data_IF_965802320069
#
_entry.id   IF_965802320069
#
_cell.length_a   1.000
_cell.length_b   1.000
_cell.length_c   1.000
_cell.angle_alpha   90.00
_cell.angle_beta   90.00
_cell.angle_gamma   90.00
#
_symmetry.space_group_name_H-M   'P 1'
#
loop_
_entity.id
_entity.type
_entity.pdbx_description
1 polymer ?
#
# COMPACT_ATOMS: atom_id res chain seq x y z
N UNK A 1 17.75 16.54 3.13
CA UNK A 1 18.74 15.23 3.93
C UNK A 1 18.15 14.27 2.95
N UNK A 2 19.18 13.29 3.03
CA UNK A 2 19.44 12.23 2.20
C UNK A 2 18.33 11.68 1.73
N UNK A 3 16.87 11.90 2.17
CA UNK A 3 16.35 11.00 1.97
C UNK A 3 15.28 11.75 0.98
N UNK A 4 15.41 13.15 0.44
CA UNK A 4 15.03 14.06 -0.79
C UNK A 4 16.01 14.16 -1.68
N UNK A 5 15.55 14.33 -2.84
CA UNK A 5 16.51 14.31 -4.14
C UNK A 5 16.52 16.04 -4.01
N UNK A 6 17.69 16.57 -4.90
CA UNK A 6 17.51 17.71 -5.20
C UNK A 6 16.75 18.20 -5.09
N UNK A 7 16.50 19.94 -4.96
CA UNK A 7 15.44 20.86 -5.78
C UNK A 7 15.79 20.89 -7.04
N UNK A 8 14.83 21.00 -7.96
CA UNK A 8 14.89 21.60 -9.14
C UNK A 8 15.39 20.16 -10.26
N UNK A 9 14.95 19.26 -9.86
CA UNK A 9 15.62 17.93 -10.20
C UNK A 9 14.23 17.10 -10.79
N UNK A 10 13.75 16.50 -12.33
CA UNK A 10 12.73 15.25 -12.22
C UNK A 10 12.72 14.62 -10.99
N UNK A 11 13.86 13.88 -10.73
CA UNK A 11 13.23 13.16 -9.17
C UNK A 11 12.65 14.24 -8.13
N UNK A 12 12.98 15.23 -7.62
CA UNK A 12 12.24 15.67 -6.96
C UNK A 12 10.37 15.99 -6.96
N UNK A 13 10.36 15.88 -8.23
CA UNK A 13 9.09 15.74 -8.63
C UNK A 13 8.30 14.64 -8.61
N UNK A 14 8.62 13.65 -8.87
CA UNK A 14 8.42 12.23 -8.85
C UNK A 14 8.05 12.06 -7.49
N UNK A 15 9.47 12.09 -6.18
CA UNK A 15 9.48 12.34 -4.86
C UNK A 15 8.27 12.79 -3.99
N UNK A 16 7.76 13.84 -4.46
CA UNK A 16 6.53 14.76 -4.10
C UNK A 16 5.62 13.65 -4.50
N UNK A 17 5.70 14.01 -6.10
CA UNK A 17 4.05 12.81 -6.14
C UNK A 17 3.77 11.93 -5.37
N UNK A 18 4.77 10.98 -5.23
CA UNK A 18 4.76 9.65 -4.23
C UNK A 18 4.63 9.94 -3.11
N UNK A 19 5.30 10.82 -2.38
CA UNK A 19 5.10 11.02 -0.84
C UNK A 19 3.50 11.38 -0.96
N UNK A 20 2.59 11.87 -1.52
CA UNK A 20 1.67 12.51 -1.93
C UNK A 20 -0.02 11.12 -2.18
N UNK A 21 1.22 10.58 -3.02
CA UNK A 21 0.24 9.33 -3.01
C UNK A 21 0.05 8.47 -2.72
N UNK A 22 0.74 8.01 -1.73
CA UNK A 22 0.89 6.67 -1.02
C UNK A 22 -0.21 7.32 -0.28
N UNK A 23 -0.76 8.36 0.66
CA UNK A 23 -1.65 8.51 1.38
C UNK A 23 -3.10 9.17 0.54
N UNK A 24 -3.03 9.56 -0.12
CA UNK A 24 -3.96 10.67 -0.72
C UNK A 24 -4.43 9.63 -1.96
N UNK A 25 -3.82 8.69 -2.51
CA UNK A 25 -4.59 7.83 -3.49
C UNK A 25 -4.37 5.90 -3.71
N UNK A 26 -3.04 5.59 -2.65
CA UNK A 26 -3.37 4.48 -2.37
C UNK A 26 -3.66 3.81 -1.59
N UNK A 27 -3.56 4.55 -0.33
CA UNK A 27 -4.14 3.99 1.05
C UNK A 27 -5.64 4.10 1.11
N UNK A 28 -6.36 5.10 0.94
CA UNK A 28 -7.88 5.43 0.74
C UNK A 28 -8.46 3.84 0.14
N UNK A 29 -8.06 2.99 -0.91
CA UNK A 29 -9.02 2.17 -0.91
C UNK A 29 -8.66 0.70 0.09
N UNK A 30 -7.86 0.57 0.68
CA UNK A 30 -7.58 -0.24 1.20
C UNK A 30 -7.35 -0.08 2.84
N UNK A 31 -7.75 0.96 3.42
CA UNK A 31 -8.57 1.49 4.78
C UNK A 31 -9.95 1.56 4.49
N UNK A 32 -10.78 1.69 3.04
CA UNK A 32 -12.19 0.87 2.90
C UNK A 32 -12.28 -0.60 3.44
N UNK A 33 -11.35 -0.83 2.50
CA UNK A 33 -11.53 -2.33 2.71
C UNK A 33 -11.70 -2.83 4.06
N UNK A 34 -10.71 -2.26 4.81
CA UNK A 34 -10.40 -2.65 6.04
C UNK A 34 -11.54 -2.04 7.02
N UNK A 35 -12.55 -1.24 6.77
CA UNK A 35 -13.64 -0.80 7.55
C UNK A 35 -14.41 -1.99 7.38
N UNK A 36 -14.71 -2.01 5.56
CA UNK A 36 -16.03 -3.18 5.07
C UNK A 36 -15.08 -4.47 5.65
N UNK A 37 -14.54 -4.78 5.80
CA UNK A 37 -14.13 -6.72 6.29
C UNK A 37 -14.45 -6.67 7.98
N UNK A 38 -14.20 -5.25 8.37
CA UNK A 38 -14.88 -4.80 10.16
C UNK A 38 -16.14 -5.02 10.21
N UNK A 39 -17.40 -4.30 9.44
CA UNK A 39 -18.37 -4.79 9.27
C UNK A 39 -18.71 -6.18 9.61
N UNK A 40 -18.41 -6.75 8.19
CA UNK A 40 -18.51 -8.43 7.81
C UNK A 40 -18.56 -9.07 9.21
N UNK A 41 -17.60 -9.01 9.95
CA UNK A 41 -16.73 -10.00 11.25
C UNK A 41 -17.29 -9.46 12.52
N UNK A 42 -18.25 -7.93 12.57
CA UNK A 42 -19.03 -7.74 13.87
C UNK A 42 -19.76 -8.23 14.02
N UNK A 43 -20.08 -8.23 15.58
CA UNK A 43 -21.56 -9.18 16.42
C UNK A 43 -22.59 -8.51 16.09
N UNK A 44 -23.52 -9.81 15.33
CA UNK A 44 -24.64 -8.99 14.82
C UNK A 44 -25.47 -10.23 14.73
N UNK A 45 -26.91 -9.87 15.17
CA UNK A 45 -28.02 -10.88 14.87
C UNK A 45 -27.90 -11.96 13.63
N UNK A 46 -28.82 -13.20 13.77
CA UNK A 46 -27.99 -14.18 12.77
C UNK A 46 -29.43 -14.18 11.34
N UNK A 47 -30.17 -12.57 11.55
CA UNK A 47 -31.05 -12.70 10.50
C UNK A 47 -30.51 -10.69 9.99
N UNK A 48 -29.82 -10.26 10.62
CA UNK A 48 -29.15 -9.08 9.82
C UNK A 48 -27.89 -9.73 9.44
N UNK A 49 -27.18 -10.19 9.63
CA UNK A 49 -25.66 -10.47 8.88
C UNK A 49 -25.65 -11.19 7.51
N UNK A 50 -26.58 -11.64 7.10
CA UNK A 50 -26.98 -11.75 5.91
C UNK A 50 -27.00 -10.72 4.93
N UNK A 51 -27.75 -9.81 4.85
CA UNK A 51 -28.22 -8.55 4.49
C UNK A 51 -26.79 -7.40 4.90
N UNK A 52 -26.43 -7.66 5.41
CA UNK A 52 -24.95 -6.78 5.94
C UNK A 52 -23.56 -6.95 5.03
N UNK A 53 -23.38 -8.60 4.73
CA UNK A 53 -22.30 -8.70 3.83
C UNK A 53 -23.06 -8.85 2.72
N UNK A 54 -23.81 -8.85 2.20
CA UNK A 54 -24.09 -8.83 0.93
C UNK A 54 -24.31 -7.27 0.48
N UNK A 55 -24.68 -6.41 1.25
CA UNK A 55 -24.45 -4.64 0.64
C UNK A 55 -22.39 -4.68 0.62
N UNK A 56 -22.21 -5.39 1.61
CA UNK A 56 -20.60 -4.76 1.84
C UNK A 56 -19.83 -5.92 0.51
N UNK A 57 -19.79 -7.03 0.42
CA UNK A 57 -19.91 -7.50 -0.53
C UNK A 57 -19.75 -6.83 -1.96
N UNK A 58 -21.31 -6.46 -2.25
CA UNK A 58 -21.39 -5.37 -3.41
C UNK A 58 -20.63 -4.19 -3.74
N UNK A 59 -20.36 -3.78 -2.34
CA UNK A 59 -19.54 -2.36 -2.46
C UNK A 59 -18.00 -2.81 -2.45
N UNK A 60 -17.57 -3.67 -1.71
CA UNK A 60 -16.28 -4.15 -2.42
C UNK A 60 -15.86 -4.37 -3.81
N UNK A 61 -16.85 -5.86 -4.80
CA UNK A 61 -17.06 -5.77 -5.28
C UNK A 61 -17.04 -4.78 -6.66
N UNK A 62 -18.17 -3.85 -6.28
CA UNK A 62 -17.83 -2.99 -7.80
C UNK A 62 -17.48 -2.00 -7.62
N UNK A 63 -16.76 -1.30 -6.21
CA UNK A 63 -15.94 0.21 -6.12
C UNK A 63 -14.48 0.04 -5.86
N UNK A 64 -14.29 -1.33 -4.27
CA UNK A 64 -13.22 -0.94 -3.47
C UNK A 64 -11.78 -1.60 -4.35
N UNK A 65 -12.38 -3.51 -4.44
CA UNK A 65 -11.52 -4.09 -5.35
C UNK A 65 -10.81 -4.05 -6.87
N UNK A 66 -11.74 -3.27 -7.51
CA UNK A 66 -11.30 -2.68 -8.66
C UNK A 66 -9.99 -1.62 -8.63
N UNK A 67 -9.97 -0.53 -7.86
CA UNK A 67 -9.70 0.72 -7.45
C UNK A 67 -8.28 0.20 -6.72
N UNK A 68 -8.41 -1.00 -5.63
CA UNK A 68 -7.03 -1.72 -5.08
C UNK A 68 -6.39 -2.22 -6.68
N UNK A 69 -7.05 -2.95 -7.37
CA UNK A 69 -6.16 -3.52 -8.22
C UNK A 69 -5.59 -2.63 -9.12
N UNK A 70 -5.85 -1.61 -9.51
CA UNK A 70 -5.77 -0.24 -10.51
C UNK A 70 -4.41 0.06 -9.66
N UNK A 71 -4.67 0.35 -8.90
CA UNK A 71 -3.38 1.18 -8.15
C UNK A 71 -2.21 0.18 -8.27
N UNK A 72 -2.89 -1.01 -7.83
CA UNK A 72 -1.68 -1.80 -7.57
C UNK A 72 -0.80 -1.93 -9.00
N UNK A 73 -1.62 -2.55 -10.58
CA UNK A 73 -1.37 -2.40 -11.55
C UNK A 73 -0.08 -1.30 -12.03
N UNK A 74 -0.70 0.29 -11.81
CA UNK A 74 -0.10 1.62 -12.02
C UNK A 74 1.35 1.57 -11.70
N UNK A 75 1.15 1.27 -9.67
CA UNK A 75 2.92 1.19 -9.02
C UNK A 75 3.57 0.21 -9.39
N UNK A 76 3.07 -0.92 -10.06
CA UNK A 76 3.78 -2.42 -10.81
C UNK A 76 4.37 -1.63 -11.88
N UNK A 77 3.64 -0.98 -12.82
CA UNK A 77 4.46 -0.40 -14.06
C UNK A 77 5.41 0.33 -14.05
N UNK A 78 5.13 1.62 -12.97
CA UNK A 78 6.18 2.67 -12.32
C UNK A 78 7.14 2.31 -11.98
N UNK A 79 7.29 0.57 -11.27
CA UNK A 79 8.49 0.32 -10.97
C UNK A 79 9.34 -0.73 -11.89
N UNK A 80 8.41 -0.46 -12.76
CA UNK A 80 9.28 -1.26 -14.20
C UNK A 80 10.74 0.30 -14.90
N UNK A 81 9.69 1.20 -14.58
CA UNK A 81 10.75 2.60 -15.12
C UNK A 81 12.11 2.97 -14.08
N UNK A 82 12.41 2.65 -12.62
CA UNK A 82 13.43 2.45 -12.26
C UNK A 82 13.38 1.76 -10.74
N UNK A 83 14.17 1.54 -10.05
CA UNK A 83 14.47 0.58 -9.25
C UNK A 83 13.70 1.34 -7.74
N UNK A 84 13.67 2.62 -7.55
CA UNK A 84 12.71 3.14 -6.26
C UNK A 84 11.92 3.84 -7.01
N UNK A 85 10.72 4.20 -6.07
CA UNK A 85 9.53 5.62 -6.73
C UNK A 85 9.77 6.53 -7.47
N UNK A 86 10.72 7.35 -6.30
CA UNK A 86 11.51 8.25 -7.27
C UNK A 86 12.17 8.51 -7.94
N UNK A 87 13.00 7.24 -8.29
CA UNK A 87 14.44 7.08 -9.27
C UNK A 87 14.73 5.99 -9.09
N UNK A 88 16.12 5.96 -9.04
CA UNK A 88 17.47 5.06 -8.61
C UNK A 88 17.79 4.98 -7.66
N UNK A 89 17.45 6.02 -6.62
CA UNK A 89 18.02 6.27 -5.10
C UNK A 89 16.85 5.69 -4.41
N UNK A 90 17.11 5.24 -3.02
CA UNK A 90 15.87 5.10 -2.02
C UNK A 90 15.47 6.50 -1.46
N UNK A 91 14.20 6.80 -1.47
CA UNK A 91 14.20 8.16 -0.78
C UNK A 91 12.62 7.88 0.46
N UNK A 92 11.79 9.03 1.07
CA UNK A 92 11.20 9.29 1.96
C UNK A 92 9.87 8.72 1.37
N UNK A 93 10.32 9.05 0.05
CA UNK A 93 8.82 8.27 -0.79
C UNK A 93 8.83 6.65 -1.18
N UNK A 94 9.35 5.80 -0.80
CA UNK A 94 9.81 4.69 -0.44
C UNK A 94 8.92 4.37 0.81
N UNK A 95 9.67 5.20 1.64
CA UNK A 95 8.96 4.74 3.21
C UNK A 95 7.56 5.21 3.23
N UNK A 96 7.17 6.21 2.88
CA UNK A 96 5.88 6.59 2.68
C UNK A 96 5.05 5.19 2.03
N UNK A 97 5.17 5.14 0.35
CA UNK A 97 4.41 4.24 0.15
C UNK A 97 4.44 2.62 0.54
N UNK A 98 5.72 2.25 1.39
CA UNK A 98 5.68 1.01 2.08
C UNK A 98 4.27 1.14 3.26
N UNK A 99 3.92 1.88 3.53
CA UNK A 99 2.49 1.18 4.52
C UNK A 99 1.46 1.16 3.65
N UNK A 100 1.00 1.71 2.51
CA UNK A 100 -0.06 1.16 1.61
C UNK A 100 0.44 -0.19 1.10
N UNK A 101 1.46 -0.59 0.41
CA UNK A 101 2.11 -1.80 0.13
C UNK A 101 2.07 -3.20 1.15
N UNK A 102 2.15 -2.87 1.88
CA UNK A 102 1.96 -3.55 3.38
C UNK A 102 0.81 -4.18 3.56
N UNK A 103 0.39 -2.83 3.21
CA UNK A 103 -1.29 -3.06 3.54
C UNK A 103 -2.12 -3.88 2.65
N UNK A 104 -1.50 -3.91 1.29
CA UNK A 104 -1.89 -4.83 0.03
C UNK A 104 -1.39 -6.07 0.43
N UNK A 105 -0.35 -6.23 0.52
CA UNK A 105 0.37 -7.40 1.14
C UNK A 105 -0.31 -8.45 1.81
N UNK A 106 -0.76 -7.82 3.27
CA UNK A 106 -1.44 -8.04 3.96
C UNK A 106 -2.88 -8.74 3.68
N UNK A 107 -3.87 -7.72 3.41
CA UNK A 107 -4.97 -7.55 2.95
C UNK A 107 -5.81 -7.23 1.57
N UNK A 108 -4.78 -6.54 0.66
CA UNK A 108 -5.11 -6.11 -0.60
C UNK A 108 -4.93 -6.92 -1.53
N UNK A 109 -4.55 -8.20 -2.04
CA UNK A 109 -4.28 -8.90 -2.86
C UNK A 109 -3.03 -8.38 -3.92
N UNK A 110 -2.05 -7.62 -3.06
CA UNK A 110 -0.69 -7.83 -3.67
C UNK A 110 -0.12 -9.00 -3.51
N UNK A 111 0.20 -9.80 -4.41
CA UNK A 111 0.81 -10.83 -4.46
C UNK A 111 1.89 -11.46 -5.34
N UNK A 112 2.37 -12.85 -5.95
CA UNK A 112 3.44 -12.67 -6.93
C UNK A 112 2.97 -12.37 -8.36
N UNK A 113 1.40 -12.22 -9.00
CA UNK A 113 1.21 -11.70 -9.64
C UNK A 113 1.85 -10.25 -10.40
N UNK A 114 2.44 -9.32 -9.06
CA UNK A 114 2.99 -8.10 -9.64
C UNK A 114 4.42 -8.38 -9.33
N UNK A 115 5.27 -9.37 -9.76
CA UNK A 115 6.46 -9.74 -9.41
C UNK A 115 7.27 -8.03 -9.31
N UNK A 116 7.51 -6.93 -9.53
CA UNK A 116 8.43 -5.67 -9.48
C UNK A 116 7.95 -4.88 -8.19
N UNK A 117 6.58 -4.92 -7.75
CA UNK A 117 6.22 -4.74 -6.36
C UNK A 117 6.57 -5.74 -5.13
N UNK A 118 6.61 -7.04 -5.26
CA UNK A 118 7.12 -8.00 -4.40
C UNK A 118 8.74 -7.99 -4.78
N UNK A 119 9.22 -7.93 -5.45
CA UNK A 119 10.73 -7.54 -5.35
C UNK A 119 11.29 -6.27 -4.46
N UNK A 120 10.39 -5.22 -5.16
CA UNK A 120 10.55 -4.13 -3.90
C UNK A 120 10.10 -3.91 -2.42
N UNK A 121 8.78 -4.79 -2.31
CA UNK A 121 8.88 -4.81 -0.81
C UNK A 121 10.09 -5.83 0.05
N UNK A 122 10.32 -7.38 -0.78
CA UNK A 122 11.59 -7.38 -0.33
C UNK A 122 12.96 -6.84 -0.07
N UNK A 123 13.39 -5.76 -1.44
CA UNK A 123 14.24 -4.94 -1.05
C UNK A 123 14.10 -3.87 0.15
N UNK A 124 12.52 -3.42 0.70
CA UNK A 124 12.84 -2.63 1.71
C UNK A 124 13.06 -2.98 2.71
N UNK A 125 12.54 -4.39 3.33
CA UNK A 125 12.59 -5.01 4.20
C UNK A 125 14.28 -5.42 5.00
N UNK A 126 14.60 -5.67 3.45
CA UNK A 126 16.25 -6.11 4.01
C UNK A 126 16.98 -5.02 4.24
N UNK A 127 16.23 -3.85 4.12
CA UNK A 127 17.27 -2.43 4.43
C UNK A 127 17.82 -2.84 5.92
N UNK A 128 18.64 -2.55 6.41
CA UNK A 128 19.07 -2.57 8.15
C UNK A 128 18.65 -1.49 9.09
N UNK A 129 18.08 -0.27 8.46
CA UNK A 129 17.51 0.70 9.13
C UNK A 129 15.67 0.28 9.38
N UNK A 130 15.41 -0.69 8.25
CA UNK A 130 14.09 -1.03 7.97
C UNK A 130 13.96 -2.43 8.98
N UNK A 131 15.03 -2.98 9.33
CA UNK A 131 15.05 -4.27 10.25
C UNK A 131 15.49 -3.40 11.98
N UNK A 132 15.88 -2.40 12.06
CA UNK A 132 15.92 -1.55 13.19
C UNK A 132 15.10 -0.81 13.98
N UNK A 133 14.25 -0.36 12.97
CA UNK A 133 12.48 0.14 13.05
C UNK A 133 11.96 -0.57 13.63
N UNK A 134 11.63 -2.10 13.20
CA UNK A 134 11.54 -3.19 13.71
C UNK A 134 11.72 -3.58 14.91
N UNK A 135 12.93 -3.74 14.78
CA UNK A 135 13.52 -4.11 16.91
C UNK A 135 12.84 -3.06 17.67
N UNK A 136 12.57 -1.74 17.11
CA UNK A 136 12.60 -0.71 17.81
C UNK A 136 10.99 -0.63 18.59
N UNK A 137 10.24 -0.71 17.25
CA UNK A 137 8.97 -0.50 17.72
C UNK A 137 8.17 -1.33 17.54
N UNK A 138 8.69 -2.83 17.66
CA UNK A 138 8.11 -4.04 17.71
C UNK A 138 7.86 -4.18 16.05
N UNK A 139 6.93 -5.61 16.30
CA UNK A 139 6.34 -6.44 14.74
C UNK A 139 5.47 -5.51 13.96
N UNK A 140 5.46 -5.21 12.42
CA UNK A 140 4.54 -4.78 12.08
C UNK A 140 3.64 -5.07 11.54
N UNK A 141 2.42 -5.33 12.56
CA UNK A 141 0.95 -6.22 12.27
C UNK A 141 0.48 -5.58 11.47
N UNK A 142 0.06 -5.65 10.39
CA UNK A 142 -1.61 -5.26 10.07
C UNK A 142 -2.51 -5.80 10.39
N UNK A 143 -3.07 -5.91 11.41
CA UNK A 143 -4.41 -6.65 11.57
C UNK A 143 -5.92 -6.76 10.67
#
# INVERSE_FOLDING_TARGET
>A
GRLAPALGTPERLRYRYWLHYAEGSAMPPLLLKLVFDKIESTPMPFFVKPIAKAISGKVKASFILPQITTHLDFMEAELGKSLWFAGEEFTGADIQMSFPLEAAAARGGLDASRPRLMAWLSRIHARPAYQQALAKGGPFTLG
#
